data_IF_792822945579
#
_entry.id   IF_792822945579
#
_cell.length_a   1.000
_cell.length_b   1.000
_cell.length_c   1.000
_cell.angle_alpha   90.00
_cell.angle_beta   90.00
_cell.angle_gamma   90.00
#
_symmetry.space_group_name_H-M   'P 1'
#
loop_
_entity.id
_entity.type
_entity.pdbx_description
1 polymer ?
#
# COMPACT_ATOMS: atom_id res chain seq x y z
N UNK A 1 -1.96 -5.04 22.86
CA UNK A 1 -3.12 -4.73 23.04
C UNK A 1 -4.58 -5.51 23.19
N UNK A 2 -5.26 -5.29 23.97
CA UNK A 2 -5.99 -6.96 24.17
C UNK A 2 -7.34 -6.56 24.18
N UNK A 3 -7.85 -5.61 24.44
CA UNK A 3 -9.26 -5.22 24.15
C UNK A 3 -9.77 -3.36 24.19
N UNK A 4 -10.76 -3.16 23.14
CA UNK A 4 -10.71 -1.65 23.43
C UNK A 4 -12.75 -2.01 23.88
N UNK A 5 -13.01 -1.10 25.36
CA UNK A 5 -14.35 -0.92 25.24
C UNK A 5 -14.68 0.10 25.23
N UNK A 6 -15.84 0.86 25.54
CA UNK A 6 -16.15 2.33 25.57
C UNK A 6 -15.68 3.27 26.48
N UNK A 7 -14.71 4.16 26.35
CA UNK A 7 -13.72 4.95 27.14
C UNK A 7 -12.85 4.21 27.28
N UNK A 8 -12.42 2.99 27.26
CA UNK A 8 -10.75 2.48 27.84
C UNK A 8 -10.41 1.18 26.37
N UNK A 9 -9.10 1.51 26.68
CA UNK A 9 -8.47 0.95 25.68
C UNK A 9 -7.77 -0.14 27.26
N UNK A 10 -7.47 -1.08 26.63
CA UNK A 10 -6.38 -2.30 27.33
C UNK A 10 -5.41 -1.86 26.65
N UNK A 11 -4.09 -2.15 27.02
CA UNK A 11 -2.70 -2.06 26.59
C UNK A 11 -2.06 -3.14 27.66
N UNK A 12 -1.15 -4.01 27.58
CA UNK A 12 -0.31 -4.49 28.04
C UNK A 12 -1.03 -5.16 30.02
N UNK A 13 -2.42 -5.36 29.98
CA UNK A 13 -2.87 -5.55 30.83
C UNK A 13 -2.95 -4.36 32.20
N UNK A 14 -3.42 -3.46 31.45
CA UNK A 14 -3.77 -1.58 32.05
C UNK A 14 -4.48 -1.57 31.59
N UNK A 15 -5.35 -0.62 32.09
CA UNK A 15 -6.94 0.06 31.82
C UNK A 15 -6.72 1.27 31.64
N UNK A 16 -6.53 1.83 30.36
CA UNK A 16 -6.01 3.44 29.84
C UNK A 16 -7.45 3.71 29.57
N UNK A 17 -8.30 4.99 30.36
CA UNK A 17 -9.58 5.62 29.96
C UNK A 17 -9.09 6.92 29.09
N UNK A 18 -10.34 6.52 27.86
CA UNK A 18 -9.86 7.67 27.18
C UNK A 18 -11.34 8.51 26.47
N UNK A 19 -11.39 9.59 26.39
CA UNK A 19 -12.30 10.60 25.56
C UNK A 19 -12.97 9.85 24.14
N UNK A 20 -11.91 9.58 23.37
CA UNK A 20 -11.66 9.05 22.08
C UNK A 20 -10.50 7.88 22.14
N UNK A 21 -10.88 7.05 21.21
CA UNK A 21 -9.69 5.67 20.83
C UNK A 21 -9.73 5.73 19.50
N UNK A 22 -8.66 5.44 18.96
CA UNK A 22 -8.54 5.74 17.31
C UNK A 22 -7.56 4.58 17.21
N UNK A 23 -8.29 3.29 16.21
CA UNK A 23 -7.61 2.60 15.76
C UNK A 23 -6.86 2.75 14.62
N UNK A 24 -5.81 3.10 14.52
CA UNK A 24 -4.67 3.39 13.49
C UNK A 24 -3.74 2.92 12.51
N UNK A 25 -4.11 1.40 12.70
CA UNK A 25 -2.93 0.03 13.10
C UNK A 25 -2.60 -0.22 11.41
N UNK A 26 -3.26 0.24 10.37
CA UNK A 26 -3.33 -0.40 9.23
C UNK A 26 -2.97 -2.36 9.19
N UNK A 27 -2.04 -2.44 8.23
CA UNK A 27 -1.92 -3.66 7.93
C UNK A 27 -1.55 -4.40 9.37
N UNK A 28 -1.22 -3.57 10.00
CA UNK A 28 -0.87 -4.21 11.56
C UNK A 28 -2.00 -4.38 12.30
N UNK A 29 -3.28 -4.45 11.98
CA UNK A 29 -4.58 -4.96 12.60
C UNK A 29 -4.51 -6.28 12.80
N UNK A 30 -4.81 -6.62 14.32
CA UNK A 30 -4.85 -7.79 14.52
C UNK A 30 -5.92 -8.61 13.90
N UNK A 31 -6.07 -9.87 13.21
CA UNK A 31 -6.61 -10.34 12.40
C UNK A 31 -8.62 -10.88 13.05
N UNK A 32 -8.10 -10.86 14.43
CA UNK A 32 -9.74 -11.04 15.42
C UNK A 32 -10.33 -8.92 14.97
N UNK A 33 -9.88 -8.32 14.95
CA UNK A 33 -10.82 -7.09 14.68
C UNK A 33 -10.83 -6.46 13.18
N UNK A 34 -9.29 -7.39 12.55
CA UNK A 34 -9.64 -7.15 10.81
C UNK A 34 -10.32 -7.67 10.11
N UNK A 35 -10.64 -9.08 10.84
CA UNK A 35 -11.98 -10.12 10.01
C UNK A 35 -11.09 -10.38 8.78
N UNK A 36 -12.55 -10.10 7.50
CA UNK A 36 -12.28 -10.17 6.20
C UNK A 36 -12.20 -8.66 5.56
N UNK A 37 -12.06 -7.44 6.01
CA UNK A 37 -12.04 -5.99 5.93
C UNK A 37 -10.97 -5.54 5.01
N UNK A 38 -9.61 -6.28 5.07
CA UNK A 38 -8.77 -5.80 4.54
C UNK A 38 -7.85 -6.68 4.42
N UNK A 39 -6.66 -6.70 3.96
CA UNK A 39 -5.40 -7.64 3.23
C UNK A 39 -4.57 -7.08 3.61
N UNK A 40 -2.90 -7.50 4.36
CA UNK A 40 -1.68 -6.95 3.60
C UNK A 40 -1.29 -7.76 2.62
N UNK A 41 -0.85 -6.87 1.75
CA UNK A 41 -0.05 -6.90 0.74
C UNK A 41 1.10 -6.34 0.79
N UNK A 42 2.70 -6.79 0.18
CA UNK A 42 3.85 -6.24 0.41
C UNK A 42 4.09 -5.51 -0.74
N UNK A 43 4.59 -4.02 -0.48
CA UNK A 43 5.85 -2.81 -1.70
C UNK A 43 7.00 -3.12 -1.25
N UNK A 44 7.60 -3.32 -1.90
CA UNK A 44 8.98 -3.45 -1.58
C UNK A 44 9.70 -2.24 -2.46
N UNK A 45 11.33 -1.84 -1.73
CA UNK A 45 11.23 -0.88 -2.66
C UNK A 45 13.38 -1.07 -2.50
N UNK A 46 14.02 -0.40 -3.87
CA UNK A 46 14.97 -0.64 -3.81
C UNK A 46 16.08 0.84 -3.46
N UNK A 47 16.71 0.89 -3.28
CA UNK A 47 17.72 2.20 -3.63
C UNK A 47 19.43 2.17 -3.68
N UNK A 48 19.64 3.27 -4.67
CA UNK A 48 20.81 3.14 -5.16
C UNK A 48 21.96 3.69 -3.84
N UNK A 49 23.65 3.68 -4.24
CA UNK A 49 24.47 4.46 -3.58
C UNK A 49 23.87 5.85 -4.42
N UNK A 50 24.72 6.92 -3.56
CA UNK A 50 24.63 8.84 -4.00
C UNK A 50 25.13 8.49 -5.33
N UNK A 51 24.11 8.66 -6.47
CA UNK A 51 24.72 8.97 -7.98
C UNK A 51 24.94 10.62 -8.19
N UNK A 52 26.43 10.49 -9.17
CA UNK A 52 26.81 11.73 -9.21
C UNK A 52 25.78 13.10 -9.90
N UNK A 53 26.53 14.25 -9.82
CA UNK A 53 25.37 15.26 -10.55
C UNK A 53 25.22 15.40 -12.61
N UNK A 54 26.27 14.48 -12.30
CA UNK A 54 26.41 14.00 -14.06
C UNK A 54 24.96 13.28 -14.56
N UNK A 55 25.10 12.30 -13.73
CA UNK A 55 24.20 10.80 -13.81
C UNK A 55 22.79 11.72 -13.42
N UNK A 56 23.01 12.25 -12.59
CA UNK A 56 21.30 12.76 -12.31
C UNK A 56 20.59 14.04 -13.71
N UNK A 57 22.08 14.47 -13.82
CA UNK A 57 21.32 15.73 -15.40
C UNK A 57 21.20 15.18 -16.29
N UNK A 58 21.75 13.62 -16.71
CA UNK A 58 21.68 12.85 -17.95
C UNK A 58 20.15 12.03 -17.34
N UNK A 59 19.56 11.60 -16.36
CA UNK A 59 18.56 11.16 -15.92
C UNK A 59 17.36 12.33 -16.62
N UNK A 60 17.67 13.88 -16.61
CA UNK A 60 16.84 14.96 -16.69
C UNK A 60 15.79 14.92 -15.65
N UNK A 61 15.94 14.86 -14.30
CA UNK A 61 15.07 14.90 -13.27
C UNK A 61 15.96 15.53 -11.88
N UNK A 62 16.27 16.95 -12.17
CA UNK A 62 16.63 17.80 -11.78
C UNK A 62 15.82 18.36 -10.56
N UNK A 63 14.15 18.24 -10.92
CA UNK A 63 13.49 19.04 -10.32
C UNK A 63 13.21 17.65 -9.21
N UNK A 64 13.66 16.51 -9.16
CA UNK A 64 13.43 15.02 -8.28
C UNK A 64 11.89 14.90 -8.35
N UNK A 65 11.19 15.01 -9.75
CA UNK A 65 10.34 14.31 -10.39
C UNK A 65 9.85 12.80 -9.78
N UNK A 66 8.62 12.67 -9.87
CA UNK A 66 8.36 11.08 -9.23
C UNK A 66 8.08 10.66 -10.88
N UNK A 67 8.80 9.23 -10.58
CA UNK A 67 8.31 8.73 -12.08
C UNK A 67 7.33 7.26 -12.11
N UNK A 68 6.36 7.18 -12.31
CA UNK A 68 5.52 5.94 -12.60
C UNK A 68 5.45 5.51 -13.84
N UNK A 69 5.11 3.80 -14.37
CA UNK A 69 4.85 3.23 -15.40
C UNK A 69 3.39 3.19 -15.13
N UNK A 70 2.59 3.35 -16.20
CA UNK A 70 1.47 2.84 -16.53
C UNK A 70 1.27 2.04 -17.23
N UNK A 71 1.53 0.94 -15.90
CA UNK A 71 1.25 -0.66 -15.90
C UNK A 71 0.08 -0.78 -15.51
N UNK A 72 -0.75 -2.43 -15.30
CA UNK A 72 -0.89 -2.80 -14.61
C UNK A 72 -0.28 -3.58 -12.88
N UNK A 73 0.50 -3.44 -12.84
CA UNK A 73 1.48 -3.53 -11.55
C UNK A 73 2.15 -2.67 -11.68
N UNK A 74 1.88 -1.66 -10.99
CA UNK A 74 2.73 -0.37 -10.92
C UNK A 74 4.07 -0.38 -10.50
N UNK A 75 5.00 -0.14 -10.89
CA UNK A 75 6.15 0.55 -10.71
C UNK A 75 6.90 2.03 -10.29
N UNK A 76 7.04 2.69 -9.47
CA UNK A 76 7.10 3.91 -9.17
C UNK A 76 9.13 4.41 -8.98
N UNK A 77 9.28 5.53 -9.22
CA UNK A 77 10.80 5.92 -8.99
C UNK A 77 10.95 7.07 -8.49
N UNK A 78 11.69 7.85 -7.79
CA UNK A 78 12.40 9.00 -7.29
C UNK A 78 13.78 9.40 -6.99
N UNK A 79 14.06 10.56 -7.14
CA UNK A 79 15.53 10.77 -6.86
C UNK A 79 15.54 11.23 -5.52
N UNK A 80 16.12 10.70 -4.53
CA UNK A 80 16.03 11.18 -3.23
C UNK A 80 16.82 12.38 -2.70
N UNK A 81 16.94 13.27 -1.63
CA UNK A 81 17.20 14.12 -1.80
C UNK A 81 18.74 14.40 -1.16
N UNK A 82 19.61 13.08 -1.32
CA UNK A 82 20.67 12.63 -0.62
C UNK A 82 21.31 12.05 -2.36
N UNK A 83 20.53 12.18 -3.24
CA UNK A 83 20.94 11.43 -4.77
C UNK A 83 20.85 10.41 -4.89
N UNK A 84 20.22 9.56 -4.55
CA UNK A 84 19.41 8.34 -4.74
C UNK A 84 18.48 7.76 -5.54
N UNK A 85 18.68 6.92 -6.80
CA UNK A 85 17.20 6.46 -7.33
C UNK A 85 17.00 5.95 -6.43
N UNK A 86 15.70 5.97 -5.67
CA UNK A 86 14.82 4.94 -5.06
C UNK A 86 13.48 4.55 -6.03
N UNK A 87 13.46 2.87 -6.08
CA UNK A 87 12.18 2.24 -6.60
C UNK A 87 11.21 1.46 -6.03
N UNK A 88 10.60 1.79 -6.67
CA UNK A 88 8.80 0.86 -5.64
C UNK A 88 7.87 0.19 -6.82
N UNK A 89 7.93 -1.29 -5.84
CA UNK A 89 6.54 -2.00 -6.47
C UNK A 89 6.16 -3.07 -5.84
N UNK A 90 5.02 -3.40 -6.47
CA UNK A 90 4.33 -4.37 -5.54
C UNK A 90 4.65 -5.41 -6.42
N UNK A 91 4.49 -7.08 -5.91
CA UNK A 91 4.47 -8.23 -6.78
C UNK A 91 4.85 -9.56 -5.62
N UNK A 92 4.98 -9.08 -4.04
CA UNK A 92 5.31 -10.48 -3.70
C UNK A 92 3.40 -10.90 -3.05
N UNK A 93 3.49 -11.95 -2.97
CA UNK A 93 2.23 -13.32 -2.82
C UNK A 93 1.47 -12.84 -1.89
N UNK A 94 0.50 -13.06 -1.66
CA UNK A 94 -0.34 -12.46 -0.35
C UNK A 94 -0.06 -14.08 0.46
N UNK A 95 -0.15 -14.30 1.63
CA UNK A 95 0.28 -14.78 2.58
C UNK A 95 -1.02 -15.92 3.00
N UNK A 96 -1.13 -16.79 2.76
CA UNK A 96 -2.60 -17.22 3.27
C UNK A 96 -2.79 -16.92 4.92
N UNK A 97 -4.37 -16.81 5.14
CA UNK A 97 -4.76 -16.01 6.97
C UNK A 97 -4.42 -14.99 7.12
N UNK A 98 -3.76 -13.80 5.70
CA UNK A 98 -3.52 -12.30 6.12
C UNK A 98 -2.23 -12.31 7.23
N UNK A 99 -1.13 -13.80 7.02
CA UNK A 99 0.09 -13.88 7.86
C UNK A 99 1.18 -12.63 7.18
N UNK A 100 1.58 -11.80 8.32
CA UNK A 100 2.46 -11.00 8.16
C UNK A 100 3.51 -12.02 8.54
N UNK A 101 4.70 -11.55 7.37
CA UNK A 101 6.04 -12.03 7.78
C UNK A 101 7.03 -11.02 7.45
N UNK A 102 8.31 -11.11 8.18
CA UNK A 102 9.38 -10.59 7.59
C UNK A 102 9.78 -10.93 6.31
N UNK A 103 10.08 -11.83 6.31
CA UNK A 103 10.55 -12.71 5.00
C UNK A 103 10.08 -12.04 3.58
N UNK A 104 8.73 -11.51 3.97
CA UNK A 104 7.98 -11.00 2.89
C UNK A 104 8.47 -9.70 2.60
N UNK A 105 9.12 -8.43 3.83
CA UNK A 105 10.05 -7.36 3.45
C UNK A 105 11.55 -7.21 2.66
N UNK A 106 11.93 -8.85 2.69
CA UNK A 106 12.93 -8.77 2.07
C UNK A 106 13.33 -10.05 1.37
N UNK A 107 12.29 -9.98 0.28
CA UNK A 107 12.24 -10.60 -1.09
C UNK A 107 13.22 -10.61 -2.19
N UNK A 108 14.80 -11.63 -1.85
CA UNK A 108 15.61 -10.93 -2.48
C UNK A 108 15.19 -10.99 -4.20
N UNK A 109 14.14 -12.28 -4.90
CA UNK A 109 13.52 -12.50 -6.03
C UNK A 109 13.27 -10.86 -6.69
N UNK A 110 12.37 -10.45 -5.98
CA UNK A 110 11.36 -9.05 -6.03
C UNK A 110 12.67 -7.76 -6.00
N UNK A 111 13.15 -7.65 -5.21
CA UNK A 111 14.10 -6.75 -4.98
C UNK A 111 15.51 -6.58 -6.00
N UNK A 112 16.20 -7.94 -6.59
CA UNK A 112 16.79 -8.02 -7.89
C UNK A 112 15.41 -7.70 -9.29
N UNK A 113 14.04 -8.02 -9.40
CA UNK A 113 13.27 -7.93 -10.43
C UNK A 113 13.49 -6.18 -10.37
N UNK A 114 13.22 -5.68 -9.07
CA UNK A 114 13.10 -4.26 -9.39
C UNK A 114 14.78 -3.57 -9.86
N UNK A 115 15.49 -3.78 -9.32
CA UNK A 115 16.80 -3.31 -9.52
C UNK A 115 17.03 -3.36 -10.90
N UNK A 116 16.91 -4.56 -11.38
CA UNK A 116 16.55 -4.52 -13.26
C UNK A 116 16.11 -4.06 -13.77
N UNK A 117 13.96 -3.53 -13.00
CA UNK A 117 13.47 -2.95 -13.66
C UNK A 117 14.10 -1.26 -13.64
N UNK A 118 14.75 -0.62 -12.45
CA UNK A 118 15.52 0.44 -12.37
C UNK A 118 16.60 0.57 -13.48
N UNK A 119 17.19 -0.72 -13.75
CA UNK A 119 18.17 -0.57 -14.95
C UNK A 119 17.65 0.03 -15.97
N UNK A 120 16.70 -0.63 -16.22
CA UNK A 120 15.93 -0.42 -17.58
C UNK A 120 15.39 0.31 -17.74
N UNK A 121 14.72 1.38 -17.26
CA UNK A 121 14.56 2.76 -17.01
C UNK A 121 15.37 4.04 -17.06
N UNK A 122 16.98 3.91 -16.50
CA UNK A 122 17.76 4.18 -16.55
C UNK A 122 19.15 3.73 -16.64
N UNK A 123 19.46 3.46 -17.98
CA UNK A 123 20.31 2.51 -18.51
C UNK A 123 21.68 3.76 -17.81
N UNK A 124 21.46 5.15 -17.49
CA UNK A 124 22.97 5.54 -16.86
C UNK A 124 23.20 4.91 -15.36
N UNK A 125 22.40 4.61 -14.47
CA UNK A 125 22.41 3.88 -13.15
C UNK A 125 23.40 2.39 -13.28
N UNK A 126 23.72 2.05 -14.64
CA UNK A 126 24.34 0.77 -15.19
C UNK A 126 25.04 0.15 -13.81
N UNK A 127 26.17 0.96 -13.65
CA UNK A 127 27.09 0.42 -12.58
C UNK A 127 26.91 0.75 -11.63
N UNK A 128 25.88 1.20 -10.93
CA UNK A 128 25.24 1.84 -9.28
C UNK A 128 24.98 0.54 -8.72
N UNK A 129 25.30 0.73 -7.43
CA UNK A 129 25.48 -0.31 -6.61
C UNK A 129 23.87 0.06 -5.26
N UNK A 130 23.30 -1.01 -5.57
CA UNK A 130 22.34 -0.87 -5.04
C UNK A 130 22.45 -1.09 -3.23
N UNK A 131 22.46 -0.01 -2.57
CA UNK A 131 23.06 -0.07 -1.14
C UNK A 131 21.61 -0.48 -0.26
N UNK A 132 20.44 -0.18 -0.36
CA UNK A 132 19.51 -0.33 0.47
C UNK A 132 18.58 -1.24 -0.24
N UNK A 133 17.47 -1.98 0.38
CA UNK A 133 16.69 -2.86 -0.01
C UNK A 133 15.77 -3.13 1.52
N UNK A 134 14.35 -2.76 0.85
CA UNK A 134 13.46 -3.02 2.41
C UNK A 134 11.71 -3.25 1.73
N UNK A 135 11.36 -3.30 2.42
CA UNK A 135 9.84 -3.69 2.36
C UNK A 135 8.90 -3.28 3.27
N UNK A 136 7.34 -3.37 3.49
CA UNK A 136 6.60 -2.50 4.30
C UNK A 136 4.80 -3.55 3.63
N UNK A 137 4.11 -3.86 4.82
CA UNK A 137 3.19 -4.27 4.32
C UNK A 137 1.82 -3.32 4.19
N UNK A 138 1.15 -3.31 3.32
CA UNK A 138 0.08 -2.29 3.04
C UNK A 138 -1.09 -2.68 3.16
N UNK A 139 -2.40 -2.11 3.74
CA UNK A 139 -3.37 -3.19 4.18
C UNK A 139 -4.53 -2.91 2.26
N UNK A 140 -4.63 -3.63 2.03
CA UNK A 140 -5.78 -3.84 0.64
C UNK A 140 -7.36 -3.93 0.69
N UNK A 141 -7.96 -2.68 1.38
CA UNK A 141 -9.41 -2.99 1.31
C UNK A 141 -10.16 -3.71 -0.20
N UNK A 142 -11.76 -4.33 0.02
CA UNK A 142 -11.90 -5.15 -1.10
C UNK A 142 -12.38 -3.88 -2.07
N UNK A 143 -12.64 -3.08 -1.47
CA UNK A 143 -12.65 -1.38 -2.68
C UNK A 143 -11.60 -0.75 -3.27
N UNK A 144 -11.01 -0.92 -2.80
CA UNK A 144 -9.70 -0.44 -2.90
C UNK A 144 -9.35 1.37 -2.37
N UNK A 145 -9.94 1.81 -1.60
CA UNK A 145 -10.25 2.67 -0.96
C UNK A 145 -10.26 3.08 0.56
N UNK A 146 -9.56 4.30 1.13
CA UNK A 146 -9.57 4.21 2.33
C UNK A 146 -10.77 4.51 3.25
N UNK A 147 -10.86 4.23 4.52
CA UNK A 147 -12.30 4.50 4.80
C UNK A 147 -11.59 5.38 6.41
N UNK A 148 -12.78 5.69 6.79
CA UNK A 148 -13.23 6.51 8.20
C UNK A 148 -14.38 6.35 8.81
N UNK A 149 -14.30 5.75 10.05
CA UNK A 149 -15.51 5.32 11.14
C UNK A 149 -15.72 5.66 11.77
N UNK A 150 -16.26 6.65 12.36
CA UNK A 150 -16.37 7.51 13.51
C UNK A 150 -17.84 7.24 14.43
N UNK A 151 -17.15 6.36 15.11
CA UNK A 151 -18.94 6.61 16.49
C UNK A 151 -18.86 7.33 17.66
N UNK A 152 -19.59 8.60 17.28
CA UNK A 152 -19.33 9.62 18.57
C UNK A 152 -20.04 9.40 19.83
N UNK A 153 -21.11 8.44 19.67
CA UNK A 153 -21.34 7.59 21.47
C UNK A 153 -20.30 7.29 21.89
N UNK A 154 -19.67 6.24 20.94
CA UNK A 154 -18.87 5.44 22.03
C UNK A 154 -17.16 6.15 21.75
N UNK A 155 -17.35 7.26 21.06
CA UNK A 155 -15.89 7.55 21.23
C UNK A 155 -15.05 7.03 20.26
N UNK A 156 -15.31 6.14 19.53
CA UNK A 156 -14.27 4.81 18.41
C UNK A 156 -14.41 5.29 17.20
N UNK A 157 -13.08 5.34 16.98
CA UNK A 157 -12.43 5.65 15.31
C UNK A 157 -11.97 4.32 15.12
N UNK A 158 -12.12 3.93 13.73
CA UNK A 158 -11.26 2.78 13.02
C UNK A 158 -11.05 4.07 11.40
N UNK A 159 -9.68 4.23 11.17
CA UNK A 159 -9.19 4.83 10.08
C UNK A 159 -7.99 3.49 9.49
N UNK A 160 -8.06 3.88 8.19
CA UNK A 160 -7.02 2.89 7.24
C UNK A 160 -7.59 2.83 5.82
N UNK A 161 -7.05 1.23 5.47
CA UNK A 161 -6.89 1.40 4.18
C UNK A 161 -5.98 2.20 2.86
N UNK A 162 -5.34 2.88 3.03
CA UNK A 162 -4.69 3.78 2.26
C UNK A 162 -4.00 3.02 1.07
N UNK A 163 -4.53 1.95 0.92
CA UNK A 163 -3.47 1.02 -0.68
C UNK A 163 -2.76 1.35 -1.01
N UNK A 164 -1.85 2.27 -0.42
CA UNK A 164 0.00 2.52 -0.63
C UNK A 164 -0.08 3.76 -0.86
N UNK A 165 -1.16 5.06 -0.77
CA UNK A 165 -1.41 6.23 -1.12
C UNK A 165 -1.44 7.10 0.39
N UNK A 166 -0.23 5.98 1.08
CA UNK A 166 -0.45 6.42 2.67
C UNK A 166 -0.24 7.80 3.26
N UNK A 167 1.14 8.42 2.48
CA UNK A 167 1.15 9.91 3.30
C UNK A 167 0.33 10.57 2.90
N UNK A 168 -0.59 11.04 1.48
CA UNK A 168 -1.34 11.91 1.57
C UNK A 168 -2.46 11.37 2.27
N UNK A 169 -3.33 10.28 1.82
CA UNK A 169 -4.57 9.86 2.82
C UNK A 169 -4.57 9.69 4.01
N UNK A 170 -3.70 9.70 4.96
CA UNK A 170 -3.18 9.47 6.30
C UNK A 170 -3.54 10.82 7.13
N UNK A 171 -2.99 11.90 6.15
CA UNK A 171 -3.39 12.90 6.49
C UNK A 171 -5.13 14.24 6.44
N UNK A 172 -5.05 13.64 5.40
CA UNK A 172 -6.48 13.82 4.95
C UNK A 172 -7.73 13.03 5.84
N UNK A 173 -7.82 12.07 6.17
CA UNK A 173 -8.44 11.00 6.72
C UNK A 173 -8.37 11.53 7.91
N UNK A 174 -7.08 11.39 9.27
CA UNK A 174 -6.58 12.18 10.22
C UNK A 174 -7.05 13.40 10.92
N UNK A 175 -6.85 14.41 9.49
CA UNK A 175 -7.78 15.65 9.68
C UNK A 175 -9.05 15.84 9.92
N UNK A 176 -9.74 15.04 9.11
CA UNK A 176 -10.96 15.01 8.68
C UNK A 176 -11.95 14.74 10.13
N UNK A 177 -11.32 12.87 10.55
CA UNK A 177 -11.48 12.60 11.99
C UNK A 177 -11.18 13.69 12.78
N UNK A 178 -10.42 14.16 13.22
CA UNK A 178 -10.10 15.57 14.31
C UNK A 178 -11.28 16.53 14.03
N UNK A 179 -11.49 17.25 13.06
CA UNK A 179 -12.81 18.18 12.31
C UNK A 179 -14.00 17.13 13.04
N UNK A 180 -14.58 16.00 12.95
CA UNK A 180 -15.76 15.38 13.26
C UNK A 180 -15.82 15.15 14.75
N UNK A 181 -14.29 14.91 15.37
CA UNK A 181 -14.25 14.84 16.68
C UNK A 181 -14.60 16.44 17.45
N UNK A 182 -14.21 17.11 17.24
CA UNK A 182 -14.33 18.74 17.81
C UNK A 182 -15.90 19.55 17.03
N UNK A 183 -16.82 18.54 16.62
CA UNK A 183 -18.09 18.71 16.11
C UNK A 183 -17.58 20.07 14.73
N UNK A 184 -17.19 19.61 14.23
CA UNK A 184 -16.19 21.23 12.94
C UNK A 184 -17.16 20.50 12.12
N UNK A 185 -17.65 21.32 11.00
CA UNK A 185 -18.15 20.86 9.89
C UNK A 185 -17.48 20.46 9.09
N UNK A 186 -17.36 18.89 8.10
CA UNK A 186 -16.26 18.67 7.20
C UNK A 186 -17.03 18.17 5.64
N UNK A 187 -15.91 18.28 5.23
CA UNK A 187 -16.56 17.68 3.31
C UNK A 187 -17.01 16.53 3.66
N UNK A 188 -17.43 16.38 2.81
CA UNK A 188 -18.72 15.02 2.46
C UNK A 188 -17.67 14.11 1.19
N UNK A 189 -16.63 13.32 1.88
CA UNK A 189 -15.52 12.82 1.15
C UNK A 189 -15.95 11.23 1.38
N UNK A 190 -15.35 10.28 0.31
CA UNK A 190 -15.95 9.14 -0.11
C UNK A 190 -15.44 8.03 0.51
N UNK A 191 -14.66 8.07 1.81
CA UNK A 191 -14.28 7.21 2.52
C UNK A 191 -14.76 7.56 3.60
N UNK A 192 -15.67 8.25 3.95
CA UNK A 192 -16.59 8.73 5.52
C UNK A 192 -17.67 8.00 5.03
N UNK A 193 -17.31 7.06 6.77
CA UNK A 193 -18.57 6.22 7.43
C UNK A 193 -19.24 5.26 6.21
N UNK A 194 -18.21 4.72 5.49
CA UNK A 194 -18.41 3.79 4.13
C UNK A 194 -18.01 2.69 4.40
N UNK A 195 -19.05 1.31 3.80
CA UNK A 195 -19.04 0.20 3.97
C UNK A 195 -17.55 -0.18 3.06
N UNK A 196 -16.22 -0.59 3.56
CA UNK A 196 -15.50 -1.13 2.74
C UNK A 196 -15.70 -2.47 2.20
N UNK A 197 -16.62 -2.95 2.20
CA UNK A 197 -16.61 -4.19 1.44
C UNK A 197 -15.93 -5.23 2.38
N UNK A 198 -15.79 -6.63 2.59
CA UNK A 198 -15.59 -7.80 2.63
C UNK A 198 -14.70 -8.61 1.99
N UNK A 199 -13.32 -9.24 1.95
CA UNK A 199 -13.07 -9.73 1.39
C UNK A 199 -13.55 -11.45 1.08
N UNK A 200 -13.60 -12.48 0.49
CA UNK A 200 -13.86 -13.59 0.25
C UNK A 200 -13.46 -14.34 1.37
N UNK A 201 -14.04 -15.26 2.25
CA UNK A 201 -13.09 -16.10 3.02
C UNK A 201 -11.80 -17.15 2.28
N UNK A 202 -10.71 -17.37 3.56
CA UNK A 202 -9.69 -18.17 2.71
C UNK A 202 -10.51 -19.92 2.29
N UNK A 203 -9.91 -20.63 1.76
CA UNK A 203 -8.98 -20.19 0.67
C UNK A 203 -9.35 -19.22 -0.48
N UNK A 204 -10.62 -19.21 -0.32
CA UNK A 204 -11.29 -18.63 -1.70
C UNK A 204 -10.17 -17.34 -1.95
N UNK A 205 -9.92 -16.37 -0.94
CA UNK A 205 -9.12 -15.29 -0.84
C UNK A 205 -7.76 -15.52 -1.54
N UNK A 206 -6.78 -16.29 -0.85
CA UNK A 206 -5.92 -16.66 -1.51
C UNK A 206 -5.55 -17.24 -2.61
N UNK A 207 -6.15 -17.60 -2.99
CA UNK A 207 -6.36 -18.17 -4.77
C UNK A 207 -6.92 -16.99 -5.73
N UNK A 208 -8.17 -16.31 -5.60
CA UNK A 208 -8.33 -15.32 -6.22
C UNK A 208 -7.07 -13.67 -6.06
N UNK A 209 -6.74 -13.43 -4.91
CA UNK A 209 -5.60 -12.71 -4.91
C UNK A 209 -4.01 -13.00 -6.28
N UNK A 210 -4.19 -13.96 -5.20
CA UNK A 210 -2.47 -14.68 -6.40
C UNK A 210 -3.01 -14.91 -7.85
N UNK A 211 -3.74 -15.79 -8.16
CA UNK A 211 -4.27 -15.45 -9.64
C UNK A 211 -4.52 -13.68 -9.68
N UNK A 212 -4.61 -13.25 -9.31
CA UNK A 212 -5.23 -11.76 -10.08
C UNK A 212 -3.58 -10.97 -9.77
N UNK A 213 -2.98 -11.25 -9.19
CA UNK A 213 -1.54 -10.70 -9.26
C UNK A 213 -0.73 -11.48 -10.15
N UNK A 214 -1.03 -12.40 -11.05
CA UNK A 214 -0.53 -13.31 -11.95
C UNK A 214 -0.88 -12.69 -13.04
N UNK A 215 -2.12 -12.06 -13.09
CA UNK A 215 -3.02 -12.44 -14.15
C UNK A 215 -2.34 -10.34 -14.12
N UNK A 216 -2.38 -9.76 -13.83
CA UNK A 216 -1.83 -8.13 -13.97
C UNK A 216 -0.31 -8.27 -14.22
N UNK A 217 0.67 -9.29 -14.11
CA UNK A 217 1.93 -9.36 -14.71
C UNK A 217 1.64 -10.11 -15.96
N UNK A 218 0.66 -11.00 -16.23
CA UNK A 218 0.49 -11.29 -17.66
C UNK A 218 -0.04 -10.44 -18.41
N UNK A 219 -0.98 -9.58 -18.17
CA UNK A 219 -1.70 -8.56 -18.64
C UNK A 219 -0.63 -7.44 -19.59
N UNK A 220 0.32 -6.65 -18.41
CA UNK A 220 1.65 -6.06 -18.36
C UNK A 220 2.32 -6.77 -19.97
N UNK A 221 2.65 -8.26 -19.94
CA UNK A 221 3.53 -8.71 -20.81
C UNK A 221 2.50 -8.70 -22.27
N UNK A 222 1.45 -8.64 -22.21
CA UNK A 222 0.22 -8.99 -23.35
C UNK A 222 0.56 -7.83 -24.03
N UNK A 223 0.09 -6.36 -23.40
CA UNK A 223 0.13 -5.03 -23.66
C UNK A 223 1.50 -4.60 -24.32
N UNK A 224 2.95 -5.27 -23.82
CA UNK A 224 4.15 -5.35 -24.20
C UNK A 224 4.34 -5.73 -25.45
N UNK A 225 3.72 -6.60 -25.72
CA UNK A 225 3.39 -7.66 -27.10
C UNK A 225 2.87 -6.70 -28.59
N UNK A 226 1.68 -7.06 -27.92
CA UNK A 226 0.36 -6.56 -28.68
C UNK A 226 0.30 -5.07 -29.36
N UNK A 227 0.97 -4.38 -28.37
CA UNK A 227 0.60 -2.93 -28.06
C UNK A 227 -0.58 -2.73 -28.22
N UNK A 228 -1.50 -2.75 -27.70
CA UNK A 228 -2.88 -2.96 -27.43
C UNK A 228 -3.66 -2.98 -26.31
N UNK A 229 -4.28 -2.81 -25.79
CA UNK A 229 -5.07 -2.85 -24.21
C UNK A 229 -5.34 -4.47 -23.88
N UNK A 230 -4.95 -5.18 -23.01
CA UNK A 230 -5.06 -6.46 -22.62
C UNK A 230 -6.22 -6.52 -22.67
N UNK A 231 -6.69 -8.04 -22.65
CA UNK A 231 -7.94 -8.66 -22.88
C UNK A 231 -8.09 -9.31 -21.72
N UNK A 232 -7.13 -9.43 -21.16
CA UNK A 232 -6.57 -10.18 -19.81
C UNK A 232 -7.63 -9.34 -18.82
N UNK A 233 -6.72 -7.98 -18.97
CA UNK A 233 -6.80 -7.12 -17.71
C UNK A 233 -8.66 -6.47 -17.98
N UNK A 234 -8.92 -6.47 -19.27
CA UNK A 234 -10.54 -6.75 -19.25
C UNK A 234 -11.54 -7.28 -18.74
N UNK A 235 -11.26 -8.95 -18.43
CA UNK A 235 -11.95 -9.48 -18.07
C UNK A 235 -11.71 -9.48 -16.02
N UNK A 236 -10.31 -9.36 -15.91
CA UNK A 236 -10.13 -9.25 -14.59
C UNK A 236 -10.90 -8.00 -13.62
N UNK A 237 -10.25 -6.61 -14.27
CA UNK A 237 -10.57 -5.42 -13.59
C UNK A 237 -11.87 -5.34 -13.05
N UNK A 238 -12.97 -5.60 -14.02
CA UNK A 238 -14.11 -5.35 -12.67
C UNK A 238 -14.43 -6.66 -11.94
N UNK A 239 -13.65 -7.82 -11.81
CA UNK A 239 -13.07 -8.75 -10.78
C UNK A 239 -12.43 -7.90 -8.77
N UNK A 240 -11.87 -7.21 -10.00
CA UNK A 240 -10.75 -6.73 -8.73
C UNK A 240 -11.65 -5.30 -7.75
N UNK A 241 -12.06 -4.36 -9.09
CA UNK A 241 -12.62 -3.19 -8.58
C UNK A 241 -14.33 -3.35 -8.14
N UNK A 242 -14.32 -4.28 -7.46
CA UNK A 242 -15.92 -4.34 -7.23
C UNK A 242 -15.88 -4.20 -5.79
#
# INVERSE_FOLDING_TARGET
>A
MSEIRDKQVEVNGFNVSCTFSIRATEAFTPRKWMGNKQIPIYSLMVATEPLSSEVIKEIRNTQRATFQEACHLITYAQITSDNRLALGGRGVRYKLFSRLSERSEIDNRMHSALERRARSWFPQITNAKFEYRWGGAVALTRRWQAYLNFDQATGRAEIGGYVGDGVTLSYLVAKTLAEKMSNIKTANLPFIDQGIGRWEPEPIRYLAVNAGFKATVLADYEEKITKRPSLLAAIIDPLINR
#
